data_IF_787553198483
#
_entry.id   IF_787553198483
#
_cell.length_a   1.000
_cell.length_b   1.000
_cell.length_c   1.000
_cell.angle_alpha   90.00
_cell.angle_beta   90.00
_cell.angle_gamma   90.00
#
_symmetry.space_group_name_H-M   'P 1'
#
loop_
_entity.id
_entity.type
_entity.pdbx_description
1 polymer ?
#
# COMPACT_ATOMS: atom_id res chain seq x y z
N UNK A 1 3.61 -0.90 -3.19
CA UNK A 1 2.08 -0.58 -3.21
C UNK A 1 2.15 0.64 -3.78
N UNK A 2 1.36 1.10 -4.78
CA UNK A 2 1.57 2.63 -4.99
C UNK A 2 -0.11 3.16 -4.16
N UNK A 3 0.12 4.44 -4.00
CA UNK A 3 -1.11 5.16 -3.56
C UNK A 3 -1.39 6.65 -4.17
N UNK A 4 -2.15 6.60 -4.42
CA UNK A 4 -2.39 8.11 -5.54
C UNK A 4 -3.88 8.53 -4.26
N UNK A 5 -3.70 10.35 -3.95
CA UNK A 5 -4.46 10.75 -3.14
C UNK A 5 -4.62 12.42 -3.38
N UNK A 6 -6.36 12.38 -3.27
CA UNK A 6 -6.96 13.60 -3.74
C UNK A 6 -6.97 14.34 -2.26
N UNK A 7 -6.28 15.55 -1.57
CA UNK A 7 -6.42 16.35 -0.30
C UNK A 7 -7.70 17.34 -0.36
N UNK A 8 -8.34 17.18 0.32
CA UNK A 8 -9.28 18.38 0.75
C UNK A 8 -9.03 19.53 0.94
N UNK A 9 -10.01 20.61 0.40
CA UNK A 9 -9.67 21.71 -0.04
C UNK A 9 -8.78 22.53 1.54
N UNK A 10 -7.67 22.83 0.97
CA UNK A 10 -6.81 24.17 2.41
C UNK A 10 -6.50 22.80 3.15
N UNK A 11 -6.48 21.72 3.05
CA UNK A 11 -5.24 21.04 3.38
C UNK A 11 -4.23 20.32 2.84
N UNK A 12 -3.01 20.10 3.73
CA UNK A 12 -1.76 20.13 3.18
C UNK A 12 -1.11 18.66 3.78
N UNK A 13 -0.22 17.50 3.15
CA UNK A 13 -0.08 16.39 4.00
C UNK A 13 1.54 16.08 3.32
N UNK A 14 2.30 15.93 3.87
CA UNK A 14 3.63 15.71 3.01
C UNK A 14 3.99 14.46 3.36
N UNK A 15 5.00 14.15 2.02
CA UNK A 15 5.06 12.54 1.86
C UNK A 15 5.37 11.56 3.03
N UNK A 16 5.63 12.19 4.28
CA UNK A 16 6.05 11.21 5.63
C UNK A 16 4.70 11.06 6.67
N UNK A 17 3.73 11.94 6.24
CA UNK A 17 2.42 11.92 7.07
C UNK A 17 1.90 10.72 5.19
N UNK A 18 2.11 10.39 4.72
CA UNK A 18 1.67 9.66 3.61
C UNK A 18 2.11 8.10 3.67
N UNK A 19 2.95 8.12 3.92
CA UNK A 19 3.41 7.04 3.96
C UNK A 19 3.80 6.27 5.40
N UNK A 20 3.79 6.99 6.54
CA UNK A 20 3.68 6.75 8.06
C UNK A 20 2.38 5.66 7.45
N UNK A 21 0.99 5.95 7.47
CA UNK A 21 -0.04 4.69 7.17
C UNK A 21 0.29 3.67 6.42
N UNK A 22 1.06 3.96 5.37
CA UNK A 22 1.40 2.86 4.78
C UNK A 22 2.31 1.75 5.46
N UNK A 23 3.10 2.18 5.88
CA UNK A 23 4.12 1.00 7.02
C UNK A 23 3.39 0.85 7.97
N UNK A 24 2.37 1.50 8.67
CA UNK A 24 1.60 0.95 9.80
C UNK A 24 0.89 -0.20 9.25
N UNK A 25 0.18 0.03 7.70
CA UNK A 25 -1.04 -1.10 7.28
C UNK A 25 0.04 -2.32 6.77
N UNK A 26 1.30 -1.94 6.24
CA UNK A 26 1.85 -2.92 5.91
C UNK A 26 3.14 -4.15 6.83
N UNK A 27 3.40 -3.51 7.80
CA UNK A 27 4.65 -3.63 8.87
C UNK A 27 5.68 -4.21 8.61
N UNK A 28 6.09 -4.46 7.23
CA UNK A 28 6.85 -5.44 6.78
C UNK A 28 7.77 -4.35 5.62
N UNK A 29 8.27 -3.42 5.92
CA UNK A 29 9.13 -2.40 4.77
C UNK A 29 10.24 -3.37 4.36
N UNK A 30 10.56 -2.82 3.09
CA UNK A 30 12.04 -3.56 2.19
C UNK A 30 13.02 -2.75 3.03
N UNK A 31 14.09 -3.50 3.09
CA UNK A 31 15.37 -2.47 4.46
C UNK A 31 16.25 -3.50 3.43
N UNK A 32 17.27 -2.71 2.94
CA UNK A 32 18.65 -2.37 1.72
C UNK A 32 19.49 -3.19 2.39
N UNK A 33 19.70 -2.87 3.74
CA UNK A 33 21.02 -3.48 4.38
C UNK A 33 20.65 -3.66 6.33
N UNK A 34 21.25 -4.90 6.48
CA UNK A 34 20.58 -5.68 7.57
C UNK A 34 21.65 -6.00 8.31
N UNK A 35 21.71 -6.37 9.66
CA UNK A 35 22.18 -7.18 10.49
C UNK A 35 21.46 -8.44 9.97
N UNK A 36 22.24 -9.55 10.83
CA UNK A 36 21.50 -11.06 11.16
C UNK A 36 20.37 -10.37 12.08
N UNK A 37 20.11 -10.38 13.26
CA UNK A 37 18.82 -10.14 14.17
C UNK A 37 17.61 -9.13 13.09
N UNK A 38 18.12 -8.11 12.54
CA UNK A 38 17.18 -7.50 11.97
C UNK A 38 16.89 -8.38 10.81
N UNK A 39 17.55 -9.00 10.02
CA UNK A 39 17.21 -9.85 8.91
C UNK A 39 15.57 -11.20 10.00
N UNK A 40 15.99 -11.84 10.85
CA UNK A 40 15.54 -13.06 11.53
C UNK A 40 14.21 -11.86 12.24
N UNK A 41 14.42 -10.87 12.73
CA UNK A 41 13.09 -10.09 13.12
C UNK A 41 12.18 -9.72 12.39
N UNK A 42 12.73 -9.21 10.83
CA UNK A 42 11.66 -9.61 9.68
C UNK A 42 11.09 -9.92 9.05
N UNK A 43 12.00 -11.47 9.20
CA UNK A 43 11.44 -13.14 8.87
C UNK A 43 10.11 -13.14 10.45
N UNK A 44 10.28 -13.33 11.08
CA UNK A 44 9.40 -13.17 12.32
C UNK A 44 8.24 -12.13 11.82
N UNK A 45 8.39 -11.25 11.69
CA UNK A 45 7.39 -10.36 11.82
C UNK A 45 6.06 -10.69 10.29
N UNK A 46 6.95 -10.78 9.26
CA UNK A 46 6.22 -11.37 7.69
C UNK A 46 5.39 -12.78 7.91
N UNK A 47 6.43 -13.56 8.67
CA UNK A 47 5.38 -14.81 9.14
C UNK A 47 4.12 -14.80 10.11
N UNK A 48 4.31 -13.94 10.96
CA UNK A 48 3.19 -13.20 11.80
C UNK A 48 2.36 -12.52 11.28
N UNK A 49 2.41 -11.94 10.13
CA UNK A 49 1.92 -10.78 9.03
C UNK A 49 1.33 -11.17 8.04
N UNK A 50 1.24 -12.64 7.51
CA UNK A 50 1.22 -13.37 6.32
C UNK A 50 -0.62 -12.69 5.63
N UNK A 51 -0.30 -12.50 4.56
CA UNK A 51 -1.67 -11.70 4.08
C UNK A 51 -1.64 -11.59 2.26
N UNK A 52 -3.08 -11.52 1.71
CA UNK A 52 -3.04 -11.67 0.31
C UNK A 52 -2.84 -9.81 0.02
N UNK A 53 -2.58 -10.18 -1.42
CA UNK A 53 -2.61 -9.13 -1.95
C UNK A 53 -3.86 -8.28 -1.89
N UNK A 54 -5.30 -8.34 -1.92
CA UNK A 54 -6.28 -8.08 -1.61
C UNK A 54 -6.69 -7.42 0.32
N UNK A 55 -5.80 -8.83 0.79
CA UNK A 55 -6.00 -7.80 2.35
C UNK A 55 -4.88 -6.72 2.56
N UNK A 56 -3.79 -6.70 1.72
CA UNK A 56 -2.48 -5.62 1.58
C UNK A 56 -3.34 -3.86 1.40
N UNK A 57 -3.99 -4.23 0.39
CA UNK A 57 -5.43 -2.97 -0.03
C UNK A 57 -5.92 -2.87 0.82
N UNK A 58 -6.98 -4.04 1.35
CA UNK A 58 -7.56 -3.58 1.91
C UNK A 58 -7.04 -2.72 3.72
N UNK A 59 -6.20 -3.37 4.09
CA UNK A 59 -5.42 -2.85 5.35
C UNK A 59 -4.94 -1.08 5.17
N UNK A 60 -4.62 -1.08 3.93
CA UNK A 60 -3.72 0.29 3.07
C UNK A 60 -5.11 1.05 3.45
N UNK A 61 -6.39 0.86 3.03
CA UNK A 61 -7.72 1.41 2.68
C UNK A 61 -7.85 1.63 4.08
N UNK A 62 -7.86 0.89 5.25
CA UNK A 62 -8.84 1.15 6.35
C UNK A 62 -7.33 2.20 7.10
N UNK A 63 -6.04 2.27 7.35
CA UNK A 63 -5.37 3.34 7.50
C UNK A 63 -5.68 4.51 6.62
N UNK A 64 -5.71 4.56 5.50
CA UNK A 64 -5.89 5.97 4.65
C UNK A 64 -7.52 6.43 5.30
N UNK A 65 -8.37 5.80 4.75
CA UNK A 65 -9.73 6.30 5.23
C UNK A 65 -9.77 6.99 6.46
N UNK A 66 -8.98 6.79 7.61
CA UNK A 66 -8.87 7.08 8.87
C UNK A 66 -8.78 8.92 8.71
N UNK A 67 -7.77 9.06 7.98
CA UNK A 67 -6.95 10.76 7.50
C UNK A 67 -8.19 11.81 6.81
N UNK A 68 -8.93 12.25 7.37
CA UNK A 68 -9.62 13.51 7.00
C UNK A 68 -9.68 14.57 6.11
N UNK A 69 -7.67 14.64 6.16
CA UNK A 69 -7.24 15.28 5.27
C UNK A 69 -7.43 14.73 3.02
N UNK A 70 -7.68 13.53 3.41
CA UNK A 70 -8.07 12.54 2.00
C UNK A 70 -9.40 12.96 1.79
N UNK A 71 -9.50 13.77 0.78
CA UNK A 71 -10.95 13.83 0.08
C UNK A 71 -11.07 12.68 -0.43
N UNK A 72 -10.33 12.18 -1.45
CA UNK A 72 -10.31 10.41 -2.15
C UNK A 72 -9.09 9.64 -2.37
N UNK A 73 -9.26 8.43 -2.81
CA UNK A 73 -7.89 7.91 -2.96
C UNK A 73 -8.15 6.81 -3.71
N UNK A 74 -6.91 6.38 -4.18
CA UNK A 74 -6.31 4.77 -4.75
C UNK A 74 -5.57 4.38 -4.22
N UNK A 75 -5.89 2.64 -4.02
CA UNK A 75 -4.42 1.72 -3.93
C UNK A 75 -4.27 1.00 -4.75
N UNK A 76 -3.08 0.95 -5.22
CA UNK A 76 -3.24 -0.35 -6.21
C UNK A 76 -1.72 -1.17 -5.36
N UNK A 77 -2.41 -2.47 -5.30
CA UNK A 77 -1.30 -3.20 -4.86
C UNK A 77 -0.42 -4.58 -6.16
N UNK A 78 0.64 -4.86 -6.07
CA UNK A 78 0.61 -6.01 -6.92
C UNK A 78 1.88 -6.77 -5.99
N UNK A 79 1.70 -7.80 -6.05
CA UNK A 79 2.45 -8.75 -5.62
C UNK A 79 3.35 -10.04 -6.35
N UNK A 80 4.45 -9.46 -6.05
CA UNK A 80 5.70 -9.81 -6.75
C UNK A 80 5.96 -11.51 -7.15
N UNK A 81 4.89 -12.44 -7.89
CA UNK A 81 5.80 -13.54 -7.43
C UNK A 81 6.69 -14.40 -7.66
N UNK A 82 6.71 -15.23 -6.81
CA UNK A 82 8.43 -16.18 -6.81
C UNK A 82 8.02 -17.44 -7.38
N UNK A 83 6.87 -17.86 -7.30
CA UNK A 83 6.71 -19.37 -8.03
C UNK A 83 5.44 -19.24 -9.44
N UNK A 84 5.54 -18.15 -9.67
CA UNK A 84 4.41 -18.29 -10.56
C UNK A 84 5.00 -17.17 -11.66
N UNK A 85 4.35 -17.38 -12.53
CA UNK A 85 5.04 -16.16 -13.84
C UNK A 85 4.45 -15.08 -14.15
N UNK A 86 3.61 -15.00 -13.43
CA UNK A 86 2.52 -13.86 -13.12
C UNK A 86 2.31 -13.11 -11.89
N UNK A 87 1.97 -12.18 -11.93
CA UNK A 87 1.92 -11.33 -10.43
C UNK A 87 0.56 -11.15 -9.99
N UNK A 88 0.62 -11.44 -8.76
CA UNK A 88 -0.83 -10.64 -8.34
C UNK A 88 -1.33 -9.56 -7.94
N UNK A 89 -2.28 -8.99 -8.42
CA UNK A 89 -2.72 -7.05 -8.50
C UNK A 89 -4.03 -7.22 -8.01
N UNK A 90 -4.07 -5.81 -6.87
CA UNK A 90 -5.51 -5.41 -6.59
C UNK A 90 -5.63 -4.37 -6.44
N UNK A 91 -6.83 -3.75 -6.63
CA UNK A 91 -6.98 -2.13 -6.84
C UNK A 91 -8.30 -1.63 -5.35
N UNK A 92 -8.06 -0.91 -5.14
CA UNK A 92 -9.14 -0.24 -4.13
C UNK A 92 -9.25 1.21 -4.03
N UNK A 93 -10.75 1.75 -4.43
CA UNK A 93 -10.42 2.91 -4.01
C UNK A 93 -11.95 3.53 -3.15
N UNK A 94 -11.38 4.97 -2.60
CA UNK A 94 -12.13 5.38 -1.35
C UNK A 94 -13.90 5.33 -2.03
N UNK A 95 -14.60 5.15 -2.90
CA UNK A 95 -15.46 5.17 -3.63
C UNK A 95 -16.36 6.14 -3.55
N UNK A 96 -15.88 7.45 -3.64
CA UNK A 96 -16.80 8.68 -3.92
C UNK A 96 -17.06 9.21 -5.39
N UNK A 97 -18.04 9.59 -5.24
CA UNK A 97 -19.08 9.66 -6.77
C UNK A 97 -18.04 10.75 -7.47
N UNK A 98 -17.50 9.87 -8.49
CA UNK A 98 -16.90 10.87 -9.71
C UNK A 98 -15.56 11.27 -9.33
N UNK A 99 -14.65 10.21 -8.31
CA UNK A 99 -13.51 9.92 -7.40
C UNK A 99 -12.90 9.39 -8.73
N UNK A 100 -11.43 8.62 -8.15
CA UNK A 100 -11.01 7.80 -8.22
C UNK A 100 -11.26 6.46 -9.08
N UNK A 101 -11.09 5.85 -9.84
CA UNK A 101 -11.69 4.44 -10.16
C UNK A 101 -10.78 3.51 -9.97
N UNK A 102 -11.03 2.19 -10.11
CA UNK A 102 -10.27 0.67 -9.67
C UNK A 102 -10.19 0.81 -11.15
N UNK A 103 -9.04 1.16 -11.66
CA UNK A 103 -8.28 0.70 -13.10
C UNK A 103 -7.23 -0.03 -12.79
N UNK A 104 -6.88 -1.38 -14.05
CA UNK A 104 -6.09 -2.29 -14.01
C UNK A 104 -5.24 -1.92 -15.08
N UNK A 105 -5.45 -0.84 -15.81
CA UNK A 105 -4.48 -0.74 -17.11
C UNK A 105 -3.33 -0.27 -16.85
N UNK A 106 -2.23 0.11 -15.36
CA UNK A 106 -1.59 0.39 -15.10
C UNK A 106 -0.82 0.06 -14.33
N UNK A 107 -0.59 -1.07 -13.97
CA UNK A 107 0.44 -1.91 -13.29
C UNK A 107 1.52 -2.11 -13.14
N UNK A 108 2.00 -1.97 -14.53
CA UNK A 108 3.68 -1.59 -14.98
C UNK A 108 4.23 -0.76 -14.34
N UNK A 109 3.51 0.40 -13.83
CA UNK A 109 4.41 1.43 -13.50
C UNK A 109 4.40 1.09 -11.83
N UNK A 110 4.43 0.05 -11.46
CA UNK A 110 4.32 -0.78 -10.39
C UNK A 110 5.54 -1.78 -10.08
N UNK A 111 5.94 -1.98 -11.22
CA UNK A 111 7.35 -2.40 -11.14
C UNK A 111 8.43 -1.72 -11.48
N UNK A 112 9.23 -1.57 -10.51
CA UNK A 112 10.26 -1.30 -9.64
C UNK A 112 11.91 -1.30 -10.95
#
# INVERSE_FOLDING_TARGET
ARVRVELAAGRTLSIEDLQQPCANALKTETQVMVKREDEQAFAELNGAHIKFVEDAARLLYGELAKDKRIADFQVACSHLESLHSHDAVSVICKGVKGGFTADFSDFQSLIC
#
